data_IF_094054899400
#
_entry.id   IF_094054899400
#
_cell.length_a   1.000
_cell.length_b   1.000
_cell.length_c   1.000
_cell.angle_alpha   90.00
_cell.angle_beta   90.00
_cell.angle_gamma   90.00
#
_symmetry.space_group_name_H-M   'P 1'
#
loop_
_entity.id
_entity.type
_entity.pdbx_description
1 polymer ?
#
# COMPACT_ATOMS: atom_id res chain seq x y z
N UNK A 1 7.13 30.88 -33.84
CA UNK A 1 7.24 29.31 -33.82
C UNK A 1 7.94 28.76 -32.85
N UNK A 2 7.54 27.72 -32.21
CA UNK A 2 8.49 26.63 -31.33
C UNK A 2 8.95 25.55 -31.94
N UNK A 3 9.90 25.59 -31.43
CA UNK A 3 10.64 24.88 -31.74
C UNK A 3 11.51 23.62 -30.57
N UNK A 4 11.78 22.38 -30.81
CA UNK A 4 11.89 21.22 -29.79
C UNK A 4 13.33 20.59 -30.64
N UNK A 5 14.43 20.28 -29.81
CA UNK A 5 15.09 19.89 -30.37
C UNK A 5 15.65 18.43 -29.61
N UNK A 6 16.11 17.19 -30.47
CA UNK A 6 16.00 16.19 -29.51
C UNK A 6 17.43 16.01 -29.83
N UNK A 7 18.55 15.88 -28.85
CA UNK A 7 19.56 15.60 -28.55
C UNK A 7 19.99 13.77 -28.60
N UNK A 8 20.82 13.30 -29.26
CA UNK A 8 21.08 12.00 -29.78
C UNK A 8 22.19 11.64 -30.10
N UNK A 9 22.85 10.51 -29.47
CA UNK A 9 24.08 10.09 -30.31
C UNK A 9 24.00 9.48 -31.17
N UNK A 10 25.18 9.42 -31.95
CA UNK A 10 25.21 8.97 -33.72
C UNK A 10 24.63 7.13 -33.41
N UNK A 11 25.26 6.43 -32.54
CA UNK A 11 24.33 4.88 -32.48
C UNK A 11 22.91 4.68 -32.38
N UNK A 12 22.32 5.94 -31.93
CA UNK A 12 20.51 5.64 -31.67
C UNK A 12 19.56 6.61 -32.71
N UNK A 13 20.62 7.08 -33.57
CA UNK A 13 20.33 7.80 -34.10
C UNK A 13 18.75 7.24 -35.40
N UNK A 14 18.89 6.11 -35.94
CA UNK A 14 17.95 5.29 -36.67
C UNK A 14 16.65 4.99 -35.64
N UNK A 15 16.93 4.79 -34.53
CA UNK A 15 16.05 4.04 -33.74
C UNK A 15 15.23 5.36 -33.26
N UNK A 16 15.59 7.05 -32.91
CA UNK A 16 15.13 8.22 -33.00
C UNK A 16 13.96 7.90 -34.04
N UNK A 17 14.82 8.54 -34.97
CA UNK A 17 14.18 9.02 -36.47
C UNK A 17 12.69 7.86 -36.35
N UNK A 18 12.75 6.77 -36.27
CA UNK A 18 11.72 5.62 -36.09
C UNK A 18 10.42 6.16 -35.08
N UNK A 19 11.17 6.49 -34.35
CA UNK A 19 10.08 6.79 -33.01
C UNK A 19 9.53 8.25 -33.58
N UNK A 20 10.15 9.53 -33.73
CA UNK A 20 9.68 10.53 -34.49
C UNK A 20 8.54 10.40 -35.89
N UNK A 21 9.00 9.48 -36.82
CA UNK A 21 8.76 9.31 -37.80
C UNK A 21 6.94 7.81 -36.97
N UNK A 22 6.65 7.21 -36.10
CA UNK A 22 5.89 6.56 -35.88
C UNK A 22 4.60 7.38 -35.17
N UNK A 23 3.41 7.22 -35.95
CA UNK A 23 2.53 8.18 -35.82
C UNK A 23 1.99 7.32 -34.06
N UNK A 24 1.20 8.21 -33.57
CA UNK A 24 0.89 7.74 -32.04
C UNK A 24 -0.35 6.65 -32.05
N UNK A 25 -1.11 6.85 -33.05
CA UNK A 25 -2.31 5.80 -33.09
C UNK A 25 -1.80 4.52 -33.30
N UNK A 26 -0.38 3.90 -33.80
CA UNK A 26 -0.38 2.65 -33.93
C UNK A 26 0.15 1.93 -31.84
N UNK A 27 0.31 2.34 -31.63
CA UNK A 27 1.02 2.72 -30.26
C UNK A 27 -0.49 2.44 -29.71
N UNK A 28 -1.54 2.02 -29.57
CA UNK A 28 -2.94 1.16 -28.74
C UNK A 28 -2.85 -0.16 -28.81
N UNK A 29 -1.68 -0.62 -29.78
CA UNK A 29 -1.70 -2.44 -28.68
C UNK A 29 -0.97 -2.20 -27.56
N UNK A 30 -1.68 -1.72 -26.54
CA UNK A 30 -1.11 -1.57 -25.40
C UNK A 30 -0.91 -3.20 -24.94
N UNK A 31 0.69 -3.87 -24.39
CA UNK A 31 1.10 -4.87 -24.42
C UNK A 31 0.13 -5.71 -23.47
N UNK A 32 -0.19 -6.65 -24.02
CA UNK A 32 -0.67 -7.84 -23.37
C UNK A 32 -0.14 -8.59 -22.60
N UNK A 33 0.17 -7.65 -21.37
CA UNK A 33 0.48 -7.85 -20.40
C UNK A 33 -0.20 -8.55 -19.09
N UNK A 34 0.30 -9.37 -18.47
CA UNK A 34 -0.69 -10.19 -17.36
C UNK A 34 -1.93 -9.20 -16.19
N UNK A 35 -1.73 -8.28 -16.09
CA UNK A 35 -2.75 -7.21 -15.73
C UNK A 35 -4.10 -7.15 -15.97
N UNK A 36 -4.20 -7.85 -17.56
CA UNK A 36 -5.64 -8.02 -18.42
C UNK A 36 -6.61 -8.90 -17.59
N UNK A 37 -6.13 -9.86 -17.29
CA UNK A 37 -6.46 -11.17 -15.91
C UNK A 37 -7.39 -10.39 -14.82
N UNK A 38 -6.36 -10.06 -14.10
CA UNK A 38 -6.78 -9.46 -12.66
C UNK A 38 -7.67 -8.23 -12.92
N UNK A 39 -7.69 -7.07 -14.10
CA UNK A 39 -8.35 -6.66 -14.75
C UNK A 39 -9.88 -6.72 -14.72
N UNK A 40 -9.93 -8.30 -15.91
CA UNK A 40 -11.28 -8.55 -16.14
C UNK A 40 -11.89 -9.16 -15.03
N UNK A 41 -11.55 -10.07 -14.01
CA UNK A 41 -11.47 -10.74 -13.06
C UNK A 41 -12.51 -9.50 -12.19
N UNK A 42 -11.77 -8.42 -11.71
CA UNK A 42 -12.18 -7.73 -11.03
C UNK A 42 -13.76 -6.81 -11.80
N UNK A 43 -13.89 -6.75 -13.32
CA UNK A 43 -14.62 -6.07 -13.44
C UNK A 43 -15.93 -6.50 -13.75
N UNK A 44 -15.89 -8.19 -14.31
CA UNK A 44 -16.64 -9.38 -13.52
C UNK A 44 -17.11 -9.39 -12.07
N UNK A 45 -16.59 -9.34 -11.67
CA UNK A 45 -16.87 -9.24 -9.78
C UNK A 45 -17.63 -7.82 -9.64
N UNK A 46 -17.63 -6.92 -9.87
CA UNK A 46 -17.92 -5.60 -9.93
C UNK A 46 -19.54 -5.08 -10.54
N UNK A 47 -19.33 -5.95 -11.57
CA UNK A 47 -20.76 -6.03 -11.62
C UNK A 47 -21.32 -7.29 -11.70
N UNK A 48 -21.45 -8.02 -10.37
CA UNK A 48 -22.19 -8.90 -9.74
C UNK A 48 -22.15 -7.89 -8.39
N UNK A 49 -21.34 -7.55 -7.87
CA UNK A 49 -21.46 -7.03 -6.78
C UNK A 49 -22.31 -5.47 -6.50
N UNK A 50 -22.22 -5.41 -7.88
CA UNK A 50 -23.30 -3.86 -8.29
C UNK A 50 -24.62 -4.61 -8.68
N UNK A 51 -24.90 -5.62 -8.74
CA UNK A 51 -26.46 -5.81 -9.45
C UNK A 51 -26.53 -6.40 -10.84
N UNK A 52 -25.26 -5.36 -11.65
CA UNK A 52 -25.09 -5.06 -13.11
C UNK A 52 -25.64 -6.65 -13.76
N UNK A 53 -25.27 -7.49 -13.39
CA UNK A 53 -24.79 -8.83 -13.86
C UNK A 53 -25.02 -9.82 -13.01
N UNK A 54 -26.32 -11.17 -13.18
CA UNK A 54 -26.60 -12.14 -12.02
C UNK A 54 -26.28 -13.52 -12.93
N UNK A 55 -26.22 -13.79 -14.17
CA UNK A 55 -26.42 -14.76 -15.24
C UNK A 55 -25.11 -14.90 -16.31
N UNK A 56 -24.48 -15.74 -16.64
CA UNK A 56 -23.26 -16.23 -17.16
C UNK A 56 -23.84 -15.05 -18.57
N UNK A 57 -24.80 -15.00 -19.52
CA UNK A 57 -25.38 -14.35 -20.19
C UNK A 57 -25.14 -13.03 -20.40
N UNK A 58 -25.81 -12.26 -19.06
CA UNK A 58 -25.22 -10.98 -18.81
C UNK A 58 -23.86 -10.86 -18.55
N UNK A 59 -23.07 -11.30 -18.01
CA UNK A 59 -21.85 -10.88 -17.84
C UNK A 59 -21.14 -11.67 -19.56
N UNK A 60 -21.39 -12.47 -20.10
CA UNK A 60 -20.85 -12.05 -21.56
C UNK A 60 -21.37 -10.88 -22.66
N UNK A 61 -22.25 -10.50 -22.24
CA UNK A 61 -23.08 -9.33 -22.92
C UNK A 61 -22.18 -7.89 -22.35
N UNK A 62 -21.94 -7.88 -21.10
CA UNK A 62 -21.11 -6.66 -20.36
C UNK A 62 -19.89 -6.44 -20.99
N UNK A 63 -19.41 -8.00 -20.58
CA UNK A 63 -17.94 -8.15 -21.73
C UNK A 63 -17.48 -7.81 -22.21
N UNK A 64 -19.10 -7.86 -23.60
CA UNK A 64 -18.79 -7.48 -25.35
C UNK A 64 -18.71 -5.93 -24.98
N UNK A 65 -19.18 -5.33 -24.37
CA UNK A 65 -19.14 -3.99 -24.69
C UNK A 65 -17.81 -3.11 -24.48
N UNK A 66 -16.61 -3.84 -23.51
CA UNK A 66 -15.73 -3.25 -23.63
C UNK A 66 -14.68 -2.82 -24.62
N UNK A 67 -14.14 -2.11 -24.75
CA UNK A 67 -13.22 -1.70 -26.19
C UNK A 67 -12.39 -2.61 -26.69
N UNK A 68 -11.89 -3.83 -25.54
CA UNK A 68 -11.24 -4.91 -26.55
C UNK A 68 -12.10 -5.76 -26.77
N UNK A 69 -13.23 -6.07 -27.05
CA UNK A 69 -13.99 -6.81 -27.29
C UNK A 69 -13.86 -8.29 -27.95
N UNK A 70 -12.82 -8.58 -29.01
CA UNK A 70 -12.61 -9.95 -29.98
C UNK A 70 -11.74 -11.30 -28.97
N UNK A 71 -10.98 -10.58 -27.78
CA UNK A 71 -10.44 -11.57 -27.06
C UNK A 71 -10.70 -12.17 -25.67
N UNK A 72 -11.85 -11.05 -25.38
CA UNK A 72 -12.10 -11.28 -23.93
C UNK A 72 -13.16 -12.11 -23.31
N UNK A 73 -13.88 -12.52 -24.25
CA UNK A 73 -15.03 -14.16 -24.11
C UNK A 73 -14.84 -15.15 -23.71
N UNK A 74 -13.53 -15.71 -24.45
CA UNK A 74 -12.83 -16.73 -23.43
C UNK A 74 -12.45 -16.98 -22.27
N UNK A 75 -12.23 -15.79 -21.96
CA UNK A 75 -11.14 -14.78 -20.77
C UNK A 75 -12.27 -14.74 -19.74
N UNK A 76 -13.42 -14.30 -20.09
CA UNK A 76 -14.60 -14.40 -19.13
C UNK A 76 -15.24 -15.41 -18.91
N UNK A 77 -14.85 -16.76 -19.31
CA UNK A 77 -14.88 -17.89 -18.56
C UNK A 77 -13.72 -18.49 -17.52
N UNK A 78 -12.62 -18.17 -17.78
CA UNK A 78 -11.64 -18.25 -16.88
C UNK A 78 -12.01 -17.62 -15.63
N UNK A 79 -12.23 -15.90 -15.62
CA UNK A 79 -12.23 -15.24 -14.62
C UNK A 79 -13.38 -15.02 -13.43
N UNK A 80 -14.87 -16.16 -14.39
CA UNK A 80 -15.79 -16.96 -13.63
C UNK A 80 -15.70 -18.13 -12.44
N UNK A 81 -14.57 -19.03 -13.37
CA UNK A 81 -14.18 -19.94 -12.69
C UNK A 81 -13.14 -19.75 -11.60
N UNK A 82 -12.35 -18.97 -12.10
CA UNK A 82 -11.14 -18.51 -10.86
C UNK A 82 -12.28 -17.70 -9.64
N UNK A 83 -13.16 -16.86 -9.67
CA UNK A 83 -13.76 -16.41 -8.75
C UNK A 83 -15.01 -17.10 -8.08
N UNK A 84 -15.23 -18.40 -8.58
CA UNK A 84 -15.48 -19.46 -7.89
C UNK A 84 -15.03 -20.11 -7.71
N UNK A 85 -13.94 -20.31 -7.67
CA UNK A 85 -12.86 -21.23 -6.91
C UNK A 85 -12.07 -20.30 -5.89
N UNK A 86 -12.44 -19.33 -5.95
CA UNK A 86 -11.57 -18.55 -4.82
C UNK A 86 -12.62 -17.95 -3.56
N UNK A 87 -13.74 -18.46 -3.77
CA UNK A 87 -14.84 -17.87 -3.03
C UNK A 87 -15.35 -16.61 -3.06
N UNK A 88 -15.11 -15.83 -4.20
CA UNK A 88 -15.90 -14.00 -4.27
C UNK A 88 -16.97 -14.24 -4.95
N UNK A 89 -17.80 -15.03 -5.67
CA UNK A 89 -19.21 -15.62 -6.21
C UNK A 89 -19.71 -16.81 -5.40
N UNK A 90 -20.59 -16.91 -5.56
CA UNK A 90 -21.40 -18.24 -5.31
C UNK A 90 -22.43 -18.35 -6.61
N UNK A 91 -23.26 -19.29 -6.80
CA UNK A 91 -24.11 -19.60 -8.03
C UNK A 91 -24.83 -20.84 -7.38
N UNK A 92 -26.70 -20.46 -7.40
CA UNK A 92 -27.57 -20.54 -6.66
C UNK A 92 -28.40 -20.76 -8.00
N UNK A 93 -29.13 -21.67 -8.63
CA UNK A 93 -30.18 -21.50 -9.48
C UNK A 93 -29.92 -20.63 -11.10
N UNK A 94 -28.30 -21.11 -11.25
CA UNK A 94 -27.89 -20.41 -12.29
C UNK A 94 -27.78 -18.84 -12.38
N UNK A 95 -27.70 -17.83 -11.01
CA UNK A 95 -27.85 -17.05 -10.67
C UNK A 95 -25.93 -16.63 -9.84
N UNK A 96 -25.82 -16.43 -10.40
CA UNK A 96 -24.26 -16.04 -9.75
C UNK A 96 -24.37 -14.54 -8.76
N UNK A 97 -24.02 -14.70 -7.47
CA UNK A 97 -24.26 -14.15 -6.11
C UNK A 97 -22.86 -13.97 -5.39
N UNK A 98 -22.75 -12.35 -5.41
CA UNK A 98 -21.47 -12.08 -4.75
C UNK A 98 -20.96 -12.39 -3.02
N UNK A 99 -20.13 -13.00 -2.62
CA UNK A 99 -19.85 -13.63 -1.09
C UNK A 99 -19.11 -12.29 -0.73
N UNK A 100 -19.14 -12.18 1.23
CA UNK A 100 -18.69 -11.32 1.58
C UNK A 100 -17.28 -10.97 0.92
N UNK A 101 -16.59 -12.14 0.67
CA UNK A 101 -14.97 -11.96 0.27
C UNK A 101 -15.33 -11.25 -1.08
N UNK A 102 -16.01 -11.23 -1.74
CA UNK A 102 -16.58 -10.43 -3.48
C UNK A 102 -16.79 -8.98 -2.98
N UNK A 103 -17.32 -8.78 -1.91
CA UNK A 103 -18.37 -7.34 -1.34
C UNK A 103 -16.63 -6.33 -1.10
N UNK A 104 -16.23 -7.24 -0.08
CA UNK A 104 -14.74 -7.02 0.52
C UNK A 104 -14.10 -6.34 -0.22
N UNK A 105 -13.71 -7.04 -1.24
CA UNK A 105 -12.81 -6.86 -2.38
C UNK A 105 -12.91 -5.62 -3.23
N UNK A 106 -14.01 -5.50 -3.43
CA UNK A 106 -14.47 -4.26 -4.24
C UNK A 106 -14.50 -2.92 -3.37
N UNK A 107 -15.42 -2.81 -2.43
CA UNK A 107 -15.65 -1.87 -1.20
C UNK A 107 -14.01 -1.59 -1.14
N UNK A 108 -13.08 -2.26 -1.08
CA UNK A 108 -11.48 -1.82 -0.53
C UNK A 108 -11.13 -1.41 -2.17
N UNK A 109 -11.74 -1.48 -3.15
CA UNK A 109 -10.69 -1.12 -3.93
C UNK A 109 -9.88 -2.57 -4.70
N UNK A 110 -9.43 -3.49 -4.30
CA UNK A 110 -8.96 -4.07 -4.36
C UNK A 110 -9.31 -5.60 -5.54
N UNK A 111 -8.16 -5.97 -6.29
CA UNK A 111 -8.44 -6.49 -7.51
C UNK A 111 -8.35 -7.91 -6.72
N UNK A 112 -9.14 -9.33 -7.08
CA UNK A 112 -9.74 -10.53 -5.95
C UNK A 112 -7.85 -11.19 -6.07
N UNK A 113 -7.03 -11.12 -6.78
CA UNK A 113 -6.06 -11.82 -6.87
C UNK A 113 -4.96 -10.89 -4.80
N UNK A 114 -4.67 -9.72 -5.22
CA UNK A 114 -5.08 -9.17 -4.31
C UNK A 114 -5.54 -9.18 -2.77
N UNK A 115 -6.42 -9.21 -3.12
CA UNK A 115 -7.70 -9.72 -2.10
C UNK A 115 -7.15 -10.79 -1.16
N UNK A 116 -7.49 -12.13 -1.89
CA UNK A 116 -6.78 -13.23 -1.41
C UNK A 116 -5.19 -12.94 -0.48
N UNK A 117 -4.31 -12.71 -0.70
CA UNK A 117 -3.23 -12.16 -0.25
C UNK A 117 -3.47 -11.72 1.22
N UNK A 118 -4.39 -10.22 1.03
CA UNK A 118 -4.96 -9.42 2.32
C UNK A 118 -5.82 -10.51 2.86
N UNK A 119 -6.41 -11.28 2.88
CA UNK A 119 -7.24 -12.05 3.29
C UNK A 119 -6.61 -12.99 4.39
N UNK A 120 -5.69 -13.81 3.66
CA UNK A 120 -4.85 -15.20 4.17
C UNK A 120 -3.69 -14.31 5.50
N UNK A 121 -3.57 -12.81 5.24
CA UNK A 121 -2.60 -12.33 5.67
C UNK A 121 -3.30 -11.98 7.25
N UNK A 122 -4.56 -11.69 6.93
CA UNK A 122 -5.17 -10.57 8.06
C UNK A 122 -5.77 -11.88 9.09
N UNK A 123 -6.24 -13.08 7.93
CA UNK A 123 -7.07 -13.93 9.08
C UNK A 123 -5.35 -14.50 9.83
N UNK A 124 -4.52 -14.70 9.51
CA UNK A 124 -3.49 -15.56 10.24
C UNK A 124 -3.28 -14.09 11.42
N UNK A 125 -3.50 -13.04 11.42
CA UNK A 125 -2.86 -12.16 12.18
C UNK A 125 -3.82 -11.64 13.06
N UNK A 126 -5.09 -12.26 12.91
CA UNK A 126 -6.18 -12.54 13.87
C UNK A 126 -5.95 -13.23 14.85
N UNK A 127 -5.98 -14.81 14.55
CA UNK A 127 -5.49 -15.48 16.08
C UNK A 127 -4.23 -15.21 16.81
N UNK A 128 -3.59 -13.92 16.04
CA UNK A 128 -1.92 -14.21 17.09
C UNK A 128 -1.79 -12.54 16.67
N UNK A 129 -2.32 -11.36 17.69
CA UNK A 129 -1.90 -9.94 17.65
C UNK A 129 -1.11 -9.69 18.32
N UNK A 130 0.47 -9.27 18.24
CA UNK A 130 0.93 -8.71 19.19
C UNK A 130 0.56 -6.67 19.60
N UNK A 131 0.21 -6.49 20.62
CA UNK A 131 -0.48 -5.36 20.96
C UNK A 131 0.84 -4.45 21.59
N UNK A 132 1.91 -5.04 22.61
CA UNK A 132 2.88 -4.92 22.93
C UNK A 132 3.39 -3.11 22.00
N UNK A 133 3.37 -3.26 21.17
CA UNK A 133 4.15 -2.09 20.44
C UNK A 133 3.05 -2.08 19.01
N UNK A 134 2.75 -1.45 18.13
CA UNK A 134 1.82 -0.18 17.14
C UNK A 134 2.59 -1.30 15.84
N UNK A 135 3.54 -1.64 16.35
CA UNK A 135 4.90 -1.84 14.77
C UNK A 135 3.96 -3.78 14.18
N UNK A 136 3.31 -4.39 14.92
CA UNK A 136 2.59 -5.52 14.07
C UNK A 136 1.41 -5.00 13.33
N UNK A 137 0.75 -3.95 13.63
CA UNK A 137 -0.09 -2.93 13.15
C UNK A 137 0.25 -2.68 12.20
N UNK A 138 1.39 -1.54 12.08
CA UNK A 138 2.24 -1.20 10.75
C UNK A 138 2.28 -2.18 10.05
N UNK A 139 3.18 -3.25 10.06
CA UNK A 139 2.92 -4.49 9.06
C UNK A 139 2.19 -4.69 8.48
N UNK A 140 0.88 -5.22 9.19
CA UNK A 140 -0.19 -5.20 8.42
C UNK A 140 -0.77 -4.12 7.21
N UNK A 141 -0.62 -2.74 7.97
CA UNK A 141 -1.16 -1.66 6.78
C UNK A 141 0.40 -1.46 5.91
N UNK A 142 1.30 -1.98 5.85
CA UNK A 142 2.55 -2.06 4.61
C UNK A 142 1.65 -2.38 3.53
N UNK A 143 1.96 -2.35 2.69
CA UNK A 143 2.00 -2.49 1.38
C UNK A 143 2.51 -3.97 1.35
N UNK A 144 1.68 -5.23 0.44
CA UNK A 144 2.49 -6.07 0.17
C UNK A 144 4.21 -6.35 -0.91
N UNK A 145 3.32 -5.53 -1.77
CA UNK A 145 4.51 -5.17 -3.03
C UNK A 145 5.50 -3.86 -2.72
N UNK A 146 6.38 -3.79 -2.28
CA UNK A 146 6.86 -2.30 -1.27
C UNK A 146 8.10 -2.14 -2.62
N UNK A 147 8.08 -1.46 -3.60
CA UNK A 147 9.28 -1.53 -4.38
C UNK A 147 10.22 -0.22 -3.89
N UNK A 148 10.15 0.66 -3.07
CA UNK A 148 11.39 1.43 -2.41
C UNK A 148 12.44 0.94 -2.18
N UNK A 149 12.99 -0.01 -2.13
CA UNK A 149 14.20 -1.14 -2.04
C UNK A 149 14.65 -1.76 -3.01
N UNK A 150 14.94 -1.61 -4.35
CA UNK A 150 15.36 -2.31 -5.56
C UNK A 150 16.78 -2.09 -5.42
N UNK A 151 17.03 -1.72 -4.63
CA UNK A 151 19.16 -1.75 -4.90
C UNK A 151 18.93 -1.57 -2.91
N UNK A 152 18.82 -2.68 -2.43
CA UNK A 152 18.69 -2.39 -0.53
C UNK A 152 19.95 -3.11 -0.31
N UNK A 153 20.94 -2.50 0.69
CA UNK A 153 22.17 -2.81 0.83
C UNK A 153 22.13 -3.84 2.38
N UNK A 154 22.12 -5.32 2.21
CA UNK A 154 21.89 -6.29 2.76
C UNK A 154 22.88 -6.13 4.28
N UNK A 155 23.80 -5.64 3.81
CA UNK A 155 24.92 -5.43 5.21
C UNK A 155 24.43 -4.48 6.09
N UNK A 156 23.90 -3.38 5.60
CA UNK A 156 22.88 -2.42 6.29
C UNK A 156 21.67 -2.98 7.17
N UNK A 157 20.98 -3.76 6.27
CA UNK A 157 19.55 -4.28 6.67
C UNK A 157 20.25 -5.26 7.97
N UNK A 158 20.81 -6.39 7.74
CA UNK A 158 21.35 -6.72 8.78
C UNK A 158 22.14 -6.02 10.02
N UNK A 159 22.78 -5.09 9.74
CA UNK A 159 22.93 -4.25 11.08
C UNK A 159 22.04 -3.51 11.59
N UNK A 160 21.21 -3.79 11.42
CA UNK A 160 19.92 -2.60 11.69
C UNK A 160 19.13 -4.17 12.67
N UNK A 161 18.99 -4.88 12.13
CA UNK A 161 17.94 -6.40 12.49
C UNK A 161 18.95 -6.74 13.43
N UNK A 162 19.78 -6.83 13.78
CA UNK A 162 21.27 -7.05 14.74
C UNK A 162 21.16 -6.34 15.86
N UNK A 163 20.85 -4.84 15.58
CA UNK A 163 20.70 -4.10 16.82
C UNK A 163 19.26 -3.93 17.23
N UNK A 164 18.25 -4.91 16.69
CA UNK A 164 16.39 -4.73 16.89
C UNK A 164 15.98 -4.59 18.84
N UNK A 165 15.40 -4.30 19.55
CA UNK A 165 14.84 -4.36 20.18
C UNK A 165 14.44 -5.56 20.61
N UNK A 166 14.03 -6.52 21.75
CA UNK A 166 13.57 -7.88 22.07
C UNK A 166 11.84 -7.51 21.57
N UNK A 167 11.40 -7.01 21.54
CA UNK A 167 10.21 -6.70 21.21
C UNK A 167 9.80 -6.57 19.57
N UNK A 168 10.49 -6.10 18.90
CA UNK A 168 10.76 -5.62 17.45
C UNK A 168 11.24 -6.85 16.82
N UNK A 169 12.30 -7.60 17.89
CA UNK A 169 12.67 -8.86 17.72
C UNK A 169 11.36 -10.15 17.55
N UNK A 170 10.58 -9.85 18.28
CA UNK A 170 9.81 -10.79 18.50
C UNK A 170 8.37 -10.70 17.31
N UNK A 171 8.37 -9.51 16.97
CA UNK A 171 7.27 -8.94 16.20
C UNK A 171 7.96 -9.95 14.06
N UNK A 172 9.37 -9.38 14.40
CA UNK A 172 9.91 -10.06 13.26
C UNK A 172 9.90 -11.44 13.21
N UNK A 173 10.14 -12.17 14.03
CA UNK A 173 9.85 -13.74 13.95
C UNK A 173 8.25 -14.42 13.81
N UNK A 174 7.27 -12.98 13.90
CA UNK A 174 5.54 -12.97 14.45
C UNK A 174 5.15 -13.53 12.85
N UNK A 175 5.63 -12.56 12.23
CA UNK A 175 5.35 -12.03 10.49
C UNK A 175 6.48 -12.79 9.56
N UNK A 176 7.16 -14.08 10.26
CA UNK A 176 8.41 -14.69 9.25
C UNK A 176 9.52 -14.59 8.87
N UNK A 177 10.18 -12.95 9.27
CA UNK A 177 11.27 -12.76 9.02
C UNK A 177 12.37 -13.26 9.97
N UNK A 178 13.08 -13.97 9.22
CA UNK A 178 14.62 -14.84 9.61
C UNK A 178 15.95 -14.38 9.46
N UNK A 179 16.48 -14.36 10.83
CA UNK A 179 18.67 -14.13 10.42
C UNK A 179 18.58 -14.57 9.09
N UNK A 180 18.46 -15.96 9.28
CA UNK A 180 18.94 -17.14 8.39
C UNK A 180 18.62 -16.22 6.70
N UNK A 181 17.97 -15.58 6.33
CA UNK A 181 17.51 -15.09 4.81
C UNK A 181 18.26 -14.14 4.65
N UNK A 182 18.56 -13.11 5.79
CA UNK A 182 18.97 -11.92 5.67
C UNK A 182 20.46 -12.20 5.31
N UNK A 183 21.40 -13.18 5.90
CA UNK A 183 22.47 -14.01 6.23
C UNK A 183 22.60 -14.31 4.49
N UNK A 184 21.60 -15.34 4.06
CA UNK A 184 21.66 -16.03 2.54
C UNK A 184 21.75 -15.01 1.50
N UNK A 185 21.17 -13.77 1.66
CA UNK A 185 21.02 -12.75 0.90
C UNK A 185 22.80 -11.93 0.65
N UNK A 186 23.41 -12.09 1.82
CA UNK A 186 24.67 -10.94 1.89
C UNK A 186 25.14 -12.27 1.16
N UNK A 187 24.90 -13.46 1.28
CA UNK A 187 25.76 -14.59 0.05
C UNK A 187 25.32 -14.49 -1.18
N UNK A 188 24.84 -13.97 -1.26
CA UNK A 188 24.33 -13.78 -3.18
C UNK A 188 23.57 -14.76 -3.22
N UNK A 189 23.14 -15.85 -2.39
CA UNK A 189 21.99 -16.89 -2.60
C UNK A 189 19.95 -16.05 -2.52
N UNK A 190 19.58 -15.67 -3.87
CA UNK A 190 18.58 -14.83 -3.81
C UNK A 190 17.63 -16.17 -3.86
N UNK A 191 16.64 -15.42 -2.76
CA UNK A 191 15.57 -16.88 -2.60
C UNK A 191 14.38 -15.36 -2.86
N UNK A 192 13.14 -15.01 -4.10
CA UNK A 192 12.75 -14.28 -3.91
C UNK A 192 11.48 -14.06 -3.52
N UNK A 193 11.02 -15.60 -3.01
CA UNK A 193 9.80 -15.81 -2.29
C UNK A 193 9.71 -15.26 -0.91
N UNK A 194 10.36 -15.42 -0.34
CA UNK A 194 10.71 -14.11 0.59
C UNK A 194 10.81 -13.23 1.07
N UNK A 195 11.57 -12.92 0.25
CA UNK A 195 12.33 -11.08 -0.04
C UNK A 195 11.20 -10.03 0.05
N UNK A 196 9.56 -10.37 -0.17
CA UNK A 196 9.19 -9.26 -0.07
C UNK A 196 8.32 -8.94 1.72
N UNK A 197 8.23 -10.45 2.22
CA UNK A 197 8.17 -10.38 3.74
C UNK A 197 9.15 -9.61 4.70
N UNK A 198 10.78 -9.64 4.31
CA UNK A 198 11.34 -8.83 4.36
C UNK A 198 11.48 -7.86 4.36
N UNK A 199 11.37 -6.99 3.17
CA UNK A 199 10.96 -5.91 2.28
C UNK A 199 10.11 -4.99 3.40
N UNK A 200 8.95 -5.46 3.42
CA UNK A 200 8.08 -4.72 4.35
C UNK A 200 7.94 -4.90 5.01
N UNK A 201 8.75 -5.60 6.53
CA UNK A 201 8.99 -5.50 7.73
C UNK A 201 9.83 -4.68 8.06
N UNK A 202 10.96 -4.53 6.69
CA UNK A 202 11.77 -3.41 7.13
C UNK A 202 11.27 -2.14 6.71
N UNK A 203 10.23 -2.06 5.93
CA UNK A 203 9.63 -0.66 5.43
C UNK A 203 8.40 -0.09 6.40
N UNK A 204 8.02 -1.71 7.15
CA UNK A 204 7.05 -1.06 8.41
C UNK A 204 8.06 -0.63 10.03
N UNK A 205 9.22 -1.11 9.59
CA UNK A 205 10.51 -0.29 10.70
C UNK A 205 10.60 1.24 10.25
N UNK A 206 10.59 1.57 9.13
CA UNK A 206 10.83 2.80 8.67
C UNK A 206 9.12 3.51 9.03
N UNK A 207 8.41 3.11 8.83
CA UNK A 207 6.99 3.54 8.92
C UNK A 207 6.64 3.92 10.39
N UNK A 208 7.14 3.10 11.01
CA UNK A 208 7.01 2.76 12.56
C UNK A 208 7.57 4.31 12.93
N UNK A 209 9.09 4.35 12.69
CA UNK A 209 9.65 5.67 13.35
C UNK A 209 8.96 7.14 12.58
N UNK A 210 8.75 6.56 11.97
CA UNK A 210 7.63 8.20 10.80
C UNK A 210 6.62 8.29 12.15
N UNK A 211 5.63 7.54 12.15
CA UNK A 211 4.81 8.25 13.08
C UNK A 211 5.16 7.85 14.42
N UNK A 212 6.34 7.80 14.95
CA UNK A 212 6.80 8.09 16.25
C UNK A 212 7.26 9.35 16.10
N UNK A 213 6.86 10.39 15.37
CA UNK A 213 7.86 11.62 14.40
C UNK A 213 9.28 11.87 14.81
N UNK A 214 9.55 10.82 13.99
CA UNK A 214 10.88 10.84 13.70
C UNK A 214 11.17 11.64 12.13
N UNK A 215 11.83 12.68 12.11
CA UNK A 215 11.64 13.61 10.60
C UNK A 215 12.01 12.93 9.56
N UNK A 216 11.41 12.71 8.49
CA UNK A 216 11.67 12.12 7.06
C UNK A 216 13.11 11.87 6.84
N UNK A 217 13.85 13.08 6.90
CA UNK A 217 15.48 13.08 7.11
C UNK A 217 16.24 11.89 7.81
N UNK A 218 16.07 12.17 9.56
CA UNK A 218 16.66 11.04 9.91
C UNK A 218 16.65 9.22 9.91
N UNK A 219 14.67 9.30 8.99
CA UNK A 219 14.25 7.92 9.06
C UNK A 219 14.87 7.78 7.50
N UNK A 220 15.38 8.64 6.57
CA UNK A 220 15.75 8.55 5.07
C UNK A 220 17.74 7.56 5.26
N UNK A 221 18.11 8.79 6.33
CA UNK A 221 19.08 8.31 6.73
C UNK A 221 19.48 7.06 7.45
N UNK A 222 19.10 6.93 8.33
CA UNK A 222 18.54 5.70 8.92
C UNK A 222 18.74 3.80 8.17
N UNK A 223 17.76 4.56 7.37
CA UNK A 223 16.86 3.26 6.48
C UNK A 223 17.83 3.46 5.37
N UNK A 224 18.31 4.16 4.91
CA UNK A 224 19.30 4.85 3.24
C UNK A 224 18.24 4.46 2.30
N UNK A 225 17.07 5.20 2.29
CA UNK A 225 16.08 5.17 1.36
C UNK A 225 16.02 6.67 0.96
N UNK A 226 15.89 6.79 -0.23
CA UNK A 226 15.96 8.26 -0.83
C UNK A 226 14.34 9.25 -0.22
N UNK A 227 14.30 10.36 0.09
CA UNK A 227 13.25 10.71 0.50
C UNK A 227 11.92 10.88 -0.20
N UNK A 228 11.78 10.81 -1.60
CA UNK A 228 11.00 10.93 -2.71
C UNK A 228 10.79 9.81 -2.38
N UNK A 229 11.27 8.09 -2.13
CA UNK A 229 10.64 7.34 -2.11
C UNK A 229 10.02 6.68 -0.66
N UNK A 230 10.59 7.80 0.23
CA UNK A 230 9.93 7.46 1.55
C UNK A 230 8.67 8.06 1.54
N UNK A 231 8.42 9.47 0.97
CA UNK A 231 7.26 9.96 0.99
C UNK A 231 5.93 9.00 0.19
N UNK A 232 6.52 8.67 -1.05
CA UNK A 232 5.83 7.42 -1.69
C UNK A 232 5.54 6.39 -0.73
N UNK A 233 6.25 6.12 -0.21
CA UNK A 233 5.66 4.24 0.63
C UNK A 233 5.24 5.12 1.58
N UNK A 234 5.14 6.11 2.37
CA UNK A 234 4.15 6.69 3.38
C UNK A 234 2.59 7.22 3.12
N UNK A 235 2.87 7.76 1.58
CA UNK A 235 1.61 8.00 0.74
C UNK A 235 1.10 6.73 0.30
N UNK A 236 1.64 5.90 0.08
CA UNK A 236 0.68 4.28 -0.38
C UNK A 236 0.41 3.40 0.75
N UNK A 237 1.18 3.78 1.68
CA UNK A 237 0.93 3.06 3.13
C UNK A 237 -0.40 3.48 3.86
N UNK A 238 -0.47 5.04 3.85
CA UNK A 238 -1.97 5.61 4.23
C UNK A 238 -3.16 5.26 3.58
N UNK A 239 -2.97 5.06 1.81
CA UNK A 239 -4.18 4.66 1.29
C UNK A 239 -4.65 3.42 1.76
N UNK A 240 -3.25 1.92 1.71
CA UNK A 240 -3.53 1.34 1.99
C UNK A 240 -3.96 0.41 3.28
N UNK A 241 -3.51 1.23 3.96
CA UNK A 241 -4.77 1.27 5.69
C UNK A 241 -5.93 1.68 5.37
N UNK A 242 -6.39 2.72 4.36
CA UNK A 242 -7.43 2.93 4.47
C UNK A 242 -8.38 1.66 3.59
N UNK A 243 -7.72 1.21 2.91
CA UNK A 243 -8.66 -0.06 2.13
C UNK A 243 -7.91 -0.97 3.05
N UNK A 244 -7.27 -1.52 3.50
CA UNK A 244 -7.21 -2.46 5.03
C UNK A 244 -8.60 -2.49 5.68
N UNK A 245 -8.98 -1.46 5.86
CA UNK A 245 -9.65 -0.93 7.01
C UNK A 245 -11.40 -1.18 6.81
N UNK A 246 -11.57 -0.87 5.30
CA UNK A 246 -12.62 -0.93 4.29
C UNK A 246 -12.75 -2.51 4.33
N UNK A 247 -11.60 -3.36 4.04
CA UNK A 247 -12.07 -4.68 3.82
C UNK A 247 -12.36 -5.10 5.12
N UNK A 248 -11.58 -4.88 6.50
CA UNK A 248 -11.95 -5.73 7.49
C UNK A 248 -13.80 -5.27 7.92
N UNK A 249 -13.69 -4.29 7.33
CA UNK A 249 -15.25 -3.53 7.72
C UNK A 249 -16.36 -4.71 7.26
N UNK A 250 -16.20 -4.69 5.47
CA UNK A 250 -16.90 -5.06 5.05
C UNK A 250 -17.03 -6.82 5.27
N UNK A 251 -15.57 -7.63 6.22
CA UNK A 251 -15.86 -8.70 6.27
C UNK A 251 -16.42 -8.79 7.99
N UNK A 252 -16.61 -7.91 8.36
CA UNK A 252 -17.74 -8.17 10.49
C UNK A 252 -16.71 -8.34 10.64
N UNK A 253 -14.95 -7.93 10.72
CA UNK A 253 -14.04 -8.12 11.50
C UNK A 253 -13.38 -7.18 12.15
N UNK A 254 -14.69 -6.67 13.05
CA UNK A 254 -14.64 -4.84 13.60
C UNK A 254 -13.63 -5.26 14.88
N UNK A 255 -12.97 -5.90 15.55
CA UNK A 255 -12.08 -5.72 16.68
C UNK A 255 -10.57 -5.45 15.67
N UNK A 256 -10.54 -6.20 14.67
CA UNK A 256 -9.19 -5.77 13.46
C UNK A 256 -9.32 -4.35 13.21
N UNK A 257 -10.36 -3.99 12.47
CA UNK A 257 -10.79 -2.92 11.80
C UNK A 257 -10.90 -1.54 12.65
N UNK A 258 -11.31 -2.16 14.16
CA UNK A 258 -10.97 -1.02 15.19
C UNK A 258 -9.05 -0.99 15.61
N UNK A 259 -8.57 -1.88 15.74
CA UNK A 259 -7.40 -1.77 15.71
C UNK A 259 -6.24 -1.09 14.95
N UNK A 260 -6.99 -1.23 13.56
CA UNK A 260 -6.18 -0.39 12.36
C UNK A 260 -6.94 0.69 11.97
N UNK A 261 -7.73 1.53 12.77
CA UNK A 261 -8.31 2.59 12.75
C UNK A 261 -7.82 3.35 12.59
N UNK A 262 -7.22 4.36 12.18
CA UNK A 262 -6.72 5.84 12.29
C UNK A 262 -5.26 5.34 11.92
N UNK A 263 -4.40 4.66 11.32
CA UNK A 263 -3.14 4.43 11.00
C UNK A 263 -3.01 5.25 9.52
N UNK A 264 -4.23 5.15 8.81
CA UNK A 264 -4.15 6.03 7.56
C UNK A 264 -4.17 7.48 7.59
N UNK A 265 -4.46 8.22 8.69
CA UNK A 265 -4.22 9.48 9.00
C UNK A 265 -3.16 9.78 9.16
N UNK A 266 -2.74 8.98 10.98
CA UNK A 266 -1.12 8.75 11.01
C UNK A 266 -0.14 8.92 10.23
N UNK A 267 -0.25 7.58 8.95
CA UNK A 267 0.80 7.67 8.28
C UNK A 267 1.08 8.79 7.24
N UNK A 268 -0.07 8.91 6.79
CA UNK A 268 -0.17 10.46 5.94
C UNK A 268 0.44 11.61 6.46
N UNK A 269 0.32 12.18 7.70
CA UNK A 269 1.16 13.22 8.62
C UNK A 269 2.19 12.67 9.22
N UNK A 270 2.46 11.47 9.43
CA UNK A 270 3.62 10.96 10.16
C UNK A 270 3.71 11.36 11.64
N UNK A 271 2.49 10.92 12.20
CA UNK A 271 2.12 11.47 13.29
C UNK A 271 1.52 10.62 14.39
N UNK A 272 1.67 10.55 15.67
CA UNK A 272 1.02 9.84 16.66
C UNK A 272 -0.40 10.04 17.02
N UNK A 273 -1.09 9.17 17.63
CA UNK A 273 -2.58 8.94 17.98
C UNK A 273 -3.17 9.74 18.52
N UNK A 274 -2.12 10.53 19.24
CA UNK A 274 -2.84 11.53 20.14
C UNK A 274 -2.80 12.95 19.21
N UNK A 275 -2.01 12.89 18.17
CA UNK A 275 -2.52 14.29 17.22
C UNK A 275 -2.78 14.11 16.25
N UNK A 276 -3.91 12.99 16.07
CA UNK A 276 -5.16 12.90 15.19
C UNK A 276 -5.90 13.48 14.73
N UNK A 277 -6.22 14.38 16.17
CA UNK A 277 -8.18 15.20 16.43
C UNK A 277 -6.86 16.85 15.72
N UNK A 278 -5.63 16.81 16.19
CA UNK A 278 -5.24 18.50 15.65
C UNK A 278 -5.24 18.59 14.51
N UNK A 279 -4.89 17.41 13.31
CA UNK A 279 -4.72 17.65 11.92
C UNK A 279 -6.03 17.62 11.21
N UNK A 280 -7.13 17.69 11.82
CA UNK A 280 -8.47 17.94 11.66
C UNK A 280 -8.88 19.05 11.42
N UNK A 281 -7.93 20.48 11.63
CA UNK A 281 -8.47 21.74 11.54
C UNK A 281 -8.13 22.11 10.49
N UNK A 282 -8.50 22.52 9.25
CA UNK A 282 -8.06 22.78 7.63
C UNK A 282 -6.99 23.89 8.03
N UNK A 283 -5.89 23.48 7.66
CA UNK A 283 -4.26 24.10 7.30
C UNK A 283 -3.32 23.52 7.84
N UNK A 284 -3.16 22.49 8.56
CA UNK A 284 -2.36 22.34 9.61
C UNK A 284 -1.92 21.18 9.70
N UNK A 285 -0.39 21.48 8.42
CA UNK A 285 0.50 19.78 7.98
C UNK A 285 1.28 19.19 9.43
N UNK A 286 1.86 18.10 9.29
CA UNK A 286 2.28 17.14 10.48
C UNK A 286 3.11 18.16 11.08
N UNK A 287 4.54 19.32 10.35
CA UNK A 287 5.14 20.10 10.61
C UNK A 287 4.78 21.20 11.87
N UNK A 288 3.38 21.59 11.37
CA UNK A 288 3.03 22.38 12.07
C UNK A 288 2.04 21.88 13.14
N UNK A 289 1.92 20.72 13.67
CA UNK A 289 1.19 19.99 14.57
C UNK A 289 2.55 20.34 15.50
N UNK A 290 3.67 19.63 15.42
CA UNK A 290 4.93 20.22 15.86
C UNK A 290 5.29 21.29 16.60
N UNK A 291 5.23 22.54 15.91
CA UNK A 291 4.76 24.00 16.01
C UNK A 291 3.88 24.36 17.11
N UNK A 292 3.19 23.75 16.85
CA UNK A 292 1.83 24.05 17.65
C UNK A 292 1.87 23.72 18.96
N UNK A 293 2.47 22.40 19.31
CA UNK A 293 2.76 22.04 20.18
C UNK A 293 4.02 22.87 20.99
N UNK A 294 4.83 23.31 20.22
CA UNK A 294 5.85 24.09 20.56
C UNK A 294 5.56 25.60 21.15
N UNK A 295 4.64 26.26 20.24
CA UNK A 295 3.95 27.73 20.65
C UNK A 295 2.67 27.20 22.31
N UNK A 296 1.85 25.96 22.23
CA UNK A 296 1.27 25.95 23.53
C UNK A 296 2.25 25.65 24.72
N UNK A 297 3.30 24.91 24.39
CA UNK A 297 4.34 24.59 25.50
C UNK A 297 4.67 25.80 26.00
N UNK A 298 5.27 26.66 25.07
CA UNK A 298 5.54 28.40 25.89
C UNK A 298 4.55 28.91 26.02
N UNK A 299 3.31 28.90 25.34
CA UNK A 299 2.24 29.34 25.74
C UNK A 299 1.40 29.12 27.54
N UNK A 300 2.23 27.58 27.85
CA UNK A 300 1.44 27.20 28.75
C UNK A 300 2.61 27.97 30.08
N UNK A 301 3.89 27.69 29.65
CA UNK A 301 5.27 27.98 30.53
C UNK A 301 4.76 29.63 30.72
N UNK A 302 4.16 30.68 30.23
CA UNK A 302 3.73 31.66 30.22
C UNK A 302 2.67 31.97 31.55
N UNK A 303 2.00 30.83 30.98
CA UNK A 303 0.39 31.01 32.43
C UNK A 303 1.31 30.80 33.88
N UNK A 304 2.33 29.62 33.80
CA UNK A 304 3.40 29.35 35.05
C UNK A 304 4.17 30.44 35.81
N UNK A 305 4.23 31.40 34.66
CA UNK A 305 4.94 32.38 35.21
C UNK A 305 4.96 33.75 34.66
N UNK A 306 4.42 34.68 35.63
CA UNK A 306 3.35 36.05 35.53
C UNK A 306 4.99 37.26 35.40
N UNK A 307 5.30 37.01 34.04
CA UNK A 307 6.38 37.82 33.69
C UNK A 307 5.70 38.84 33.06
N UNK A 308 5.21 39.95 33.55
CA UNK A 308 5.06 41.64 33.19
C UNK A 308 5.76 42.02 32.77
N UNK A 309 5.38 42.38 30.87
CA UNK A 309 6.27 42.80 30.07
C UNK A 309 6.05 43.65 30.01
N UNK A 310 6.51 45.14 30.50
CA UNK A 310 5.96 46.34 30.36
C UNK A 310 6.34 46.91 29.15
N UNK A 311 5.56 47.57 27.99
CA UNK A 311 5.50 48.03 26.78
C UNK A 311 6.32 49.11 27.13
N UNK A 312 7.73 50.12 27.01
CA UNK A 312 8.25 51.47 26.62
C UNK A 312 7.65 51.97 25.53
N UNK A 313 7.00 53.48 25.58
CA UNK A 313 6.54 54.00 23.95
C UNK A 313 7.77 54.26 23.59
#
# INVERSE_FOLDING_TARGET
MRESYLITKKCDEEAVQKILETPIDQVIHTKNRDTDRTNLSRFVLEGICTGLTTTKTQIHQLCSLLFFSSENLNRCDDSIEMLLANSFISVEDEMFSPTQLGRAAIASSLPPEASLAIFEDLNSASRAIALDTELHMLYLVTPINVTVWQECDWHHLFALFSKLPADHRRIAKLVGVSEKFILDQLQGRRNNKMLQVHIRFFSALALFDLINEMSIYQVSHKYRIPRGCLQTLQSQSATYAAMIVAFCLRLGWTYLKALLDGFAMRLLFGIRSELSELVTIEGIDGQSCEIIKVIESISNWKHDYKISVQVFD
#
